data_IF_222717078450
#
_entry.id   IF_222717078450
#
_cell.length_a   1.000
_cell.length_b   1.000
_cell.length_c   1.000
_cell.angle_alpha   90.00
_cell.angle_beta   90.00
_cell.angle_gamma   90.00
#
_symmetry.space_group_name_H-M   'P 1'
#
loop_
_entity.id
_entity.type
_entity.pdbx_description
1 polymer ?
#
# COMPACT_ATOMS: atom_id res chain seq x y z
N UNK A 1 -4.79 46.07 36.96
CA UNK A 1 -4.30 44.57 37.09
C UNK A 1 -6.13 43.74 37.20
N UNK A 2 -6.21 43.10 36.15
CA UNK A 2 -7.28 42.16 36.48
C UNK A 2 -7.17 40.82 37.45
N UNK A 3 -7.30 41.36 38.80
CA UNK A 3 -7.27 40.54 39.74
C UNK A 3 -7.74 39.00 39.74
N UNK A 4 -8.31 38.72 40.78
CA UNK A 4 -9.15 37.08 41.28
C UNK A 4 -10.08 36.87 40.09
N UNK A 5 -10.70 37.73 39.27
CA UNK A 5 -11.56 37.33 38.42
C UNK A 5 -10.96 36.88 37.22
N UNK A 6 -9.78 37.25 36.52
CA UNK A 6 -9.24 36.83 35.28
C UNK A 6 -8.48 35.27 36.04
N UNK A 7 -8.11 35.05 36.82
CA UNK A 7 -7.75 33.67 37.43
C UNK A 7 -8.96 32.82 37.68
N UNK A 8 -9.86 33.46 37.71
CA UNK A 8 -11.30 32.21 37.74
C UNK A 8 -11.85 31.98 36.14
N UNK A 9 -11.65 33.30 35.62
CA UNK A 9 -12.02 33.20 33.80
C UNK A 9 -10.81 32.22 33.53
N UNK A 10 -9.41 31.79 33.70
CA UNK A 10 -8.78 30.90 33.13
C UNK A 10 -8.91 29.46 33.42
N UNK A 11 -9.56 29.48 34.73
CA UNK A 11 -9.59 28.22 35.34
C UNK A 11 -10.90 27.77 35.00
N UNK A 12 -11.74 28.26 34.70
CA UNK A 12 -13.01 27.86 34.06
C UNK A 12 -12.57 27.61 32.52
N UNK A 13 -11.57 28.44 31.74
CA UNK A 13 -11.53 28.67 30.07
C UNK A 13 -10.46 26.93 30.35
N UNK A 14 -9.93 26.68 31.32
CA UNK A 14 -9.35 25.12 31.38
C UNK A 14 -9.68 24.36 31.60
N UNK A 15 -10.87 24.39 31.65
CA UNK A 15 -12.03 22.99 32.57
C UNK A 15 -12.47 23.03 31.29
N UNK A 16 -13.72 24.17 30.77
CA UNK A 16 -14.50 23.79 29.82
C UNK A 16 -13.78 23.33 28.30
N UNK A 17 -12.73 23.64 27.69
CA UNK A 17 -12.16 23.60 26.68
C UNK A 17 -11.90 22.45 26.63
N UNK A 18 -11.18 21.38 27.46
CA UNK A 18 -11.48 19.87 27.23
C UNK A 18 -12.53 19.04 27.33
N UNK A 19 -13.04 19.72 28.34
CA UNK A 19 -14.42 19.07 28.08
C UNK A 19 -15.23 19.38 27.29
N UNK A 20 -15.34 20.38 26.73
CA UNK A 20 -15.90 20.74 25.20
C UNK A 20 -15.28 19.84 23.97
N UNK A 21 -14.39 19.92 23.83
CA UNK A 21 -13.27 18.97 22.73
C UNK A 21 -13.39 17.63 23.13
N UNK A 22 -14.10 17.21 24.12
CA UNK A 22 -14.23 15.55 24.64
C UNK A 22 -15.81 14.81 24.19
N UNK A 23 -16.51 16.23 24.51
CA UNK A 23 -17.98 16.22 24.46
C UNK A 23 -18.37 15.96 22.80
N UNK A 24 -17.57 16.81 22.15
CA UNK A 24 -18.24 17.48 20.76
C UNK A 24 -16.92 15.94 19.75
N UNK A 25 -16.01 15.05 19.74
CA UNK A 25 -15.29 14.54 19.44
C UNK A 25 -15.42 13.12 20.21
N UNK A 26 -15.50 12.83 21.40
CA UNK A 26 -15.59 12.05 21.92
C UNK A 26 -16.38 10.89 21.62
N UNK A 27 -17.63 11.68 21.23
CA UNK A 27 -18.94 10.78 21.49
C UNK A 27 -19.33 10.21 20.63
N UNK A 28 -18.64 10.65 19.22
CA UNK A 28 -18.29 9.76 18.22
C UNK A 28 -16.95 10.15 16.97
N UNK A 29 -16.08 9.06 17.63
CA UNK A 29 -15.11 9.03 17.07
C UNK A 29 -15.05 7.95 16.24
N UNK A 30 -15.59 6.81 16.43
CA UNK A 30 -15.75 5.46 15.86
C UNK A 30 -16.58 5.90 14.01
N UNK A 31 -17.81 7.15 14.13
CA UNK A 31 -17.92 7.14 12.82
C UNK A 31 -17.67 8.42 12.42
N UNK A 32 -16.87 9.34 12.78
CA UNK A 32 -15.62 10.18 11.95
C UNK A 32 -14.85 9.77 11.49
N UNK A 33 -14.10 9.06 12.15
CA UNK A 33 -12.85 8.57 11.77
C UNK A 33 -12.65 7.00 11.54
N UNK A 34 -13.52 6.49 11.21
CA UNK A 34 -13.56 5.15 10.65
C UNK A 34 -13.16 5.34 9.24
N UNK A 35 -12.22 4.60 8.55
CA UNK A 35 -11.23 4.40 7.14
C UNK A 35 -12.93 3.40 6.33
N UNK A 36 -13.88 3.80 5.77
CA UNK A 36 -14.54 3.26 4.62
C UNK A 36 -13.82 2.14 3.97
N UNK A 37 -13.85 0.83 4.25
CA UNK A 37 -13.27 0.15 3.08
C UNK A 37 -11.86 -0.15 3.17
N UNK A 38 -11.34 0.17 4.49
CA UNK A 38 -9.98 0.00 5.30
C UNK A 38 -9.31 -1.59 4.96
N UNK A 39 -10.04 -2.68 4.55
CA UNK A 39 -9.57 -3.82 3.78
C UNK A 39 -9.78 -4.27 2.35
N UNK A 40 -8.80 -4.63 1.55
CA UNK A 40 -9.39 -4.44 0.50
C UNK A 40 -10.27 -5.91 0.31
N UNK A 41 -11.34 -5.72 -0.59
CA UNK A 41 -12.71 -6.53 -0.49
C UNK A 41 -12.36 -7.54 -1.31
N UNK A 42 -12.90 -9.13 -0.78
CA UNK A 42 -13.21 -10.09 -1.33
C UNK A 42 -12.94 -10.57 -2.81
N UNK A 43 -12.32 -10.02 -3.70
CA UNK A 43 -12.07 -9.80 -5.05
C UNK A 43 -11.03 -9.16 -5.66
N UNK A 44 -10.31 -7.80 -5.00
CA UNK A 44 -9.23 -7.25 -5.07
C UNK A 44 -8.02 -7.78 -4.35
N UNK A 45 -8.32 -9.16 -4.37
CA UNK A 45 -6.76 -9.63 -3.72
C UNK A 45 -6.98 -11.44 -4.84
N UNK A 46 -5.67 -11.52 -5.65
CA UNK A 46 -5.55 -12.67 -6.67
C UNK A 46 -5.99 -13.78 -5.66
N UNK A 47 -7.15 -14.37 -6.62
CA UNK A 47 -7.64 -15.89 -6.02
C UNK A 47 -6.76 -16.63 -6.55
N UNK A 48 -6.05 -17.46 -5.36
CA UNK A 48 -4.62 -18.54 -5.33
C UNK A 48 -6.03 -19.75 -6.03
N UNK A 49 -5.72 -20.34 -7.00
CA UNK A 49 -6.45 -21.65 -7.73
C UNK A 49 -6.24 -22.68 -6.62
N UNK A 50 -7.36 -23.28 -6.13
CA UNK A 50 -7.03 -23.85 -5.26
C UNK A 50 -7.04 -25.68 -5.78
N UNK A 51 -7.71 -25.85 -7.30
CA UNK A 51 -7.89 -26.82 -8.05
C UNK A 51 -6.94 -27.47 -8.43
N UNK A 52 -6.64 -28.96 -8.17
CA UNK A 52 -5.18 -29.38 -9.00
C UNK A 52 -4.78 -28.88 -10.43
N UNK A 53 -6.43 -29.10 -11.22
CA UNK A 53 -6.44 -28.56 -12.56
C UNK A 53 -6.23 -27.42 -13.13
N UNK A 54 -6.49 -26.59 -12.32
CA UNK A 54 -6.43 -25.00 -12.25
C UNK A 54 -5.15 -24.70 -11.97
N UNK A 55 -4.24 -25.04 -10.95
CA UNK A 55 -2.58 -25.25 -10.65
C UNK A 55 -2.19 -25.83 -11.54
N UNK A 56 -1.97 -26.65 -12.18
CA UNK A 56 -1.27 -27.44 -13.21
C UNK A 56 -1.13 -26.45 -14.57
N UNK A 57 -2.33 -25.92 -14.71
CA UNK A 57 -3.19 -25.00 -16.15
C UNK A 57 -1.37 -23.71 -15.58
N UNK A 58 -1.91 -23.15 -14.48
CA UNK A 58 -1.27 -21.89 -13.89
C UNK A 58 0.46 -22.22 -14.31
N UNK A 59 1.11 -23.17 -13.71
CA UNK A 59 2.41 -23.74 -13.79
C UNK A 59 2.67 -23.62 -15.04
N UNK A 60 1.88 -23.99 -16.03
CA UNK A 60 2.38 -24.55 -17.35
C UNK A 60 2.36 -23.14 -17.60
N UNK A 61 1.53 -22.24 -17.55
CA UNK A 61 1.51 -20.88 -18.71
C UNK A 61 2.65 -20.36 -17.59
N UNK A 62 3.34 -20.13 -16.56
CA UNK A 62 4.26 -19.44 -15.76
C UNK A 62 5.48 -20.11 -16.05
N UNK A 63 5.49 -21.51 -16.56
CA UNK A 63 7.11 -22.16 -17.11
C UNK A 63 6.84 -21.88 -19.00
N UNK A 64 6.19 -21.60 -19.57
CA UNK A 64 5.97 -20.90 -20.91
C UNK A 64 6.60 -20.02 -20.80
N UNK A 65 6.01 -18.65 -20.16
CA UNK A 65 6.48 -17.53 -19.84
C UNK A 65 8.04 -17.30 -19.27
N UNK A 66 8.36 -17.81 -18.67
CA UNK A 66 9.81 -18.01 -18.31
C UNK A 66 10.91 -18.90 -19.53
N UNK A 67 10.24 -19.88 -20.07
CA UNK A 67 10.98 -20.17 -21.38
C UNK A 67 10.83 -18.65 -22.18
N UNK A 68 10.09 -17.79 -22.86
CA UNK A 68 9.97 -17.01 -23.44
C UNK A 68 11.32 -15.47 -23.00
N UNK A 69 11.37 -15.82 -21.86
CA UNK A 69 11.80 -14.22 -21.20
C UNK A 69 13.25 -15.18 -21.15
N UNK A 70 13.37 -16.43 -21.16
CA UNK A 70 15.27 -16.42 -21.48
C UNK A 70 15.48 -16.61 -22.39
N UNK A 71 14.91 -16.79 -23.30
CA UNK A 71 15.11 -17.15 -25.04
C UNK A 71 15.74 -15.66 -25.51
N UNK A 72 14.23 -14.53 -24.73
CA UNK A 72 14.92 -13.14 -25.25
C UNK A 72 15.74 -12.71 -24.84
N UNK A 73 16.72 -12.80 -23.20
CA UNK A 73 17.51 -12.60 -22.38
C UNK A 73 19.17 -13.36 -23.15
N UNK A 74 18.67 -14.11 -24.02
CA UNK A 74 19.78 -15.61 -24.65
C UNK A 74 20.22 -14.44 -25.88
N UNK A 75 19.05 -14.00 -26.68
CA UNK A 75 19.47 -13.19 -27.79
C UNK A 75 19.77 -11.82 -27.47
N UNK A 76 19.13 -11.01 -26.56
CA UNK A 76 20.29 -10.11 -26.86
C UNK A 76 21.53 -10.12 -25.89
N UNK A 77 21.53 -11.11 -24.82
CA UNK A 77 23.26 -11.66 -24.70
C UNK A 77 24.04 -11.67 -26.07
N UNK A 78 23.82 -12.59 -26.89
CA UNK A 78 23.99 -13.04 -28.28
C UNK A 78 24.30 -11.76 -29.30
N UNK A 79 23.68 -10.67 -28.80
CA UNK A 79 23.69 -9.74 -29.93
C UNK A 79 24.50 -8.71 -29.51
N UNK A 80 24.77 -8.22 -27.71
CA UNK A 80 25.58 -7.67 -27.24
C UNK A 80 27.03 -8.38 -27.92
N UNK A 81 26.61 -9.84 -27.57
CA UNK A 81 28.15 -9.93 -27.70
C UNK A 81 29.27 -10.08 -29.37
N UNK A 82 28.46 -10.08 -30.03
CA UNK A 82 28.35 -9.85 -31.37
C UNK A 82 28.71 -8.49 -31.66
N UNK A 83 28.54 -7.74 -31.28
CA UNK A 83 28.64 -5.84 -31.41
C UNK A 83 29.39 -5.73 -30.69
N UNK A 84 30.02 -5.98 -29.60
CA UNK A 84 31.18 -5.92 -28.80
C UNK A 84 32.53 -6.81 -29.73
N UNK A 85 32.58 -8.07 -30.14
CA UNK A 85 32.95 -8.46 -30.80
C UNK A 85 33.62 -7.94 -32.13
N UNK A 86 32.63 -6.89 -32.89
CA UNK A 86 32.48 -6.31 -34.03
C UNK A 86 33.62 -4.71 -33.59
N UNK A 87 33.47 -4.09 -32.66
CA UNK A 87 34.26 -3.32 -32.47
C UNK A 87 35.80 -3.52 -31.91
N UNK A 88 35.39 -4.63 -31.19
CA UNK A 88 36.98 -5.12 -31.18
C UNK A 88 38.36 -5.54 -32.48
N UNK A 89 37.20 -5.63 -33.55
CA UNK A 89 38.20 -5.75 -34.78
C UNK A 89 38.40 -4.94 -35.78
N UNK A 90 37.99 -3.98 -35.43
CA UNK A 90 38.76 -2.29 -36.23
C UNK A 90 39.84 -1.89 -35.26
#
# INVERSE_FOLDING_TARGET
MAGPNLEVFKFGMYILFPIGIMYYFGTNLDGRFHVPDFWPKEGQTHKIPYEREEIKKEIERLKARNAEVKRAREMEEARMRALVGEERRE
#
